data_IF_903690393497
#
_entry.id   IF_903690393497
#
_cell.length_a   1.000
_cell.length_b   1.000
_cell.length_c   1.000
_cell.angle_alpha   90.00
_cell.angle_beta   90.00
_cell.angle_gamma   90.00
#
_symmetry.space_group_name_H-M   'P 1'
#
loop_
_entity.id
_entity.type
_entity.pdbx_description
1 polymer ?
#
# COMPACT_ATOMS: atom_id res chain seq x y z
N UNK A 1 32.68 -4.96 78.90
CA UNK A 1 31.23 -6.35 79.58
C UNK A 1 31.27 -7.61 78.13
N UNK A 2 32.14 -8.65 78.77
CA UNK A 2 31.53 -9.82 79.08
C UNK A 2 30.15 -10.27 78.60
N UNK A 3 29.94 -11.76 77.88
CA UNK A 3 30.51 -12.84 77.94
C UNK A 3 30.26 -13.77 75.93
N UNK A 4 31.56 -14.03 75.29
CA UNK A 4 32.07 -15.25 75.76
C UNK A 4 31.09 -16.53 75.59
N UNK A 5 30.46 -17.23 74.68
CA UNK A 5 30.70 -18.55 75.27
C UNK A 5 30.87 -19.74 73.44
N UNK A 6 31.78 -20.36 73.83
CA UNK A 6 32.14 -21.62 72.60
C UNK A 6 32.30 -22.70 72.88
N UNK A 7 32.22 -23.88 72.25
CA UNK A 7 32.25 -25.26 71.82
C UNK A 7 30.92 -25.82 71.61
N UNK A 8 30.71 -27.02 70.75
CA UNK A 8 31.72 -27.48 70.44
C UNK A 8 31.15 -28.88 69.50
N UNK A 9 32.09 -29.19 68.26
CA UNK A 9 32.10 -30.53 67.80
C UNK A 9 31.31 -31.96 68.35
N UNK A 10 30.92 -32.19 67.64
CA UNK A 10 30.10 -33.89 67.93
C UNK A 10 29.87 -34.16 66.56
N UNK A 11 31.10 -35.64 66.45
CA UNK A 11 30.89 -36.21 65.35
C UNK A 11 29.49 -37.56 65.94
N UNK A 12 28.93 -37.70 64.60
CA UNK A 12 27.76 -38.83 64.43
C UNK A 12 27.57 -39.25 63.13
N UNK A 13 28.58 -40.28 63.11
CA UNK A 13 27.99 -41.28 61.75
C UNK A 13 26.86 -41.86 62.02
N UNK A 14 25.59 -42.36 61.51
CA UNK A 14 24.66 -42.91 60.72
C UNK A 14 24.15 -43.39 59.66
N UNK A 15 24.52 -44.47 59.41
CA UNK A 15 24.54 -44.99 58.17
C UNK A 15 23.06 -44.89 58.04
N UNK A 16 22.06 -44.50 57.05
CA UNK A 16 20.43 -45.35 57.07
C UNK A 16 20.41 -45.09 55.29
N UNK A 17 20.41 -46.18 55.00
CA UNK A 17 19.64 -46.59 53.91
C UNK A 17 18.69 -46.20 53.79
N UNK A 18 18.10 -46.00 51.86
CA UNK A 18 16.77 -45.31 51.21
C UNK A 18 16.42 -44.27 50.97
N UNK A 19 15.56 -43.27 50.33
CA UNK A 19 15.17 -43.63 49.04
C UNK A 19 15.59 -42.54 48.28
N UNK A 20 16.19 -43.21 46.84
CA UNK A 20 15.79 -42.52 45.66
C UNK A 20 14.58 -41.97 45.65
N UNK A 21 14.25 -40.66 45.89
CA UNK A 21 13.62 -40.34 45.38
C UNK A 21 13.00 -40.21 43.51
N UNK A 22 13.43 -40.81 43.19
CA UNK A 22 12.38 -41.14 41.57
C UNK A 22 11.40 -39.96 41.57
N UNK A 23 11.50 -38.56 41.40
CA UNK A 23 10.61 -37.87 40.79
C UNK A 23 10.45 -38.42 39.43
N UNK A 24 9.08 -38.94 40.00
CA UNK A 24 8.12 -38.82 38.50
C UNK A 24 7.71 -37.69 38.36
N UNK A 25 8.70 -36.90 37.27
CA UNK A 25 7.60 -36.28 36.41
C UNK A 25 6.72 -36.93 35.41
N UNK A 26 5.60 -36.17 36.62
CA UNK A 26 4.41 -36.65 36.20
C UNK A 26 3.86 -35.74 35.05
N UNK A 27 4.52 -36.04 33.60
CA UNK A 27 4.46 -35.01 32.31
C UNK A 27 2.82 -34.24 32.56
N UNK A 28 3.05 -33.86 33.37
CA UNK A 28 1.64 -32.96 32.85
C UNK A 28 0.74 -33.51 31.63
N UNK A 29 -0.54 -34.02 31.94
CA UNK A 29 -0.98 -34.37 30.78
C UNK A 29 -0.80 -33.08 29.59
N UNK A 30 -0.28 -33.12 28.48
CA UNK A 30 -0.94 -32.15 27.76
C UNK A 30 -2.61 -32.33 27.15
N UNK A 31 -3.45 -31.97 27.52
CA UNK A 31 -4.72 -32.22 27.43
C UNK A 31 -5.24 -31.29 26.12
N UNK A 32 -4.30 -30.91 25.39
CA UNK A 32 -4.52 -30.31 23.88
C UNK A 32 -5.04 -28.71 24.19
N UNK A 33 -4.91 -28.15 22.61
CA UNK A 33 -6.25 -27.01 22.43
C UNK A 33 -7.02 -27.54 21.66
N UNK A 34 -8.30 -28.11 22.32
CA UNK A 34 -9.69 -28.41 21.51
C UNK A 34 -9.57 -27.50 20.11
N UNK A 35 -9.37 -28.31 18.84
CA UNK A 35 -10.10 -27.59 17.64
C UNK A 35 -11.93 -27.36 17.55
N UNK A 36 -12.00 -26.52 18.04
CA UNK A 36 -13.23 -25.77 17.74
C UNK A 36 -13.56 -24.84 17.61
N UNK A 37 -14.95 -23.84 17.31
CA UNK A 37 -15.47 -23.06 17.83
C UNK A 37 -15.14 -21.77 18.81
N UNK A 38 -15.07 -22.20 19.69
CA UNK A 38 -14.37 -21.15 20.69
C UNK A 38 -13.08 -20.87 20.84
N UNK A 39 -12.36 -21.75 20.31
CA UNK A 39 -11.04 -21.29 19.76
C UNK A 39 -10.72 -21.02 18.27
N UNK A 40 -11.39 -21.39 17.79
CA UNK A 40 -10.85 -21.09 16.30
C UNK A 40 -12.72 -20.85 15.81
N UNK A 41 -13.44 -19.55 15.60
CA UNK A 41 -14.50 -19.34 14.94
C UNK A 41 -14.65 -19.40 13.80
N UNK A 42 -13.86 -19.24 12.95
CA UNK A 42 -14.23 -19.36 11.77
C UNK A 42 -13.83 -20.48 11.28
N UNK A 43 -15.49 -21.15 10.14
CA UNK A 43 -15.30 -22.52 10.06
C UNK A 43 -14.14 -22.91 8.85
N UNK A 44 -13.52 -21.87 8.31
CA UNK A 44 -12.31 -22.17 6.80
C UNK A 44 -10.78 -21.93 7.94
N UNK A 45 -10.78 -21.15 8.30
CA UNK A 45 -9.52 -21.35 9.25
C UNK A 45 -9.15 -22.58 10.08
N UNK A 46 -10.95 -23.03 11.15
CA UNK A 46 -10.86 -23.95 11.84
C UNK A 46 -10.60 -25.20 11.10
N UNK A 47 -10.97 -25.23 10.13
CA UNK A 47 -10.97 -26.81 9.32
C UNK A 47 -9.28 -26.92 8.65
N UNK A 48 -8.66 -25.42 8.24
CA UNK A 48 -7.13 -25.74 7.78
C UNK A 48 -6.67 -25.72 8.75
N UNK A 49 -6.81 -25.76 10.17
CA UNK A 49 -5.94 -26.13 11.40
C UNK A 49 -6.17 -27.45 11.74
N UNK A 50 -7.17 -28.38 11.16
CA UNK A 50 -7.30 -29.70 11.62
C UNK A 50 -5.92 -30.72 10.96
N UNK A 51 -5.30 -30.21 10.29
CA UNK A 51 -4.02 -30.86 9.22
C UNK A 51 -3.23 -30.58 10.52
N UNK A 52 -3.15 -29.83 11.63
CA UNK A 52 -2.08 -29.54 12.19
C UNK A 52 -2.08 -30.78 13.51
N UNK A 53 -3.46 -31.63 13.72
CA UNK A 53 -3.49 -32.60 14.74
C UNK A 53 -3.35 -34.23 13.63
N UNK A 54 -2.05 -34.31 14.44
CA UNK A 54 -1.32 -35.89 13.67
C UNK A 54 -2.16 -36.56 14.03
N UNK A 55 -2.18 -37.08 15.21
CA UNK A 55 -3.27 -38.01 15.79
C UNK A 55 -4.87 -37.96 15.69
N UNK A 56 -5.40 -37.28 14.99
CA UNK A 56 -6.79 -37.28 15.22
C UNK A 56 -7.53 -37.18 15.51
N UNK A 57 -7.11 -36.80 17.39
CA UNK A 57 -8.16 -36.70 18.85
C UNK A 57 -8.92 -35.56 18.49
N UNK A 58 -8.84 -34.26 17.69
CA UNK A 58 -9.79 -33.50 17.99
C UNK A 58 -9.29 -31.92 19.08
N UNK A 59 -7.81 -31.86 18.79
CA UNK A 59 -7.16 -30.93 20.28
C UNK A 59 -5.75 -31.33 19.45
N UNK A 60 -4.96 -30.28 19.90
CA UNK A 60 -3.72 -29.98 19.31
C UNK A 60 -2.57 -29.98 20.43
N UNK A 61 -1.84 -30.43 20.92
CA UNK A 61 -1.27 -30.42 21.63
C UNK A 61 0.06 -29.71 21.57
N UNK A 62 0.94 -29.55 22.67
CA UNK A 62 1.74 -28.71 22.89
C UNK A 62 2.95 -29.29 21.42
N UNK A 63 3.89 -30.47 21.22
CA UNK A 63 4.33 -31.15 20.33
C UNK A 63 3.94 -30.38 18.54
N UNK A 64 2.24 -30.30 18.45
CA UNK A 64 1.90 -30.11 17.56
C UNK A 64 2.09 -28.59 16.60
N UNK A 65 1.27 -27.99 17.86
CA UNK A 65 1.23 -26.61 18.22
C UNK A 65 2.73 -25.71 17.62
N UNK A 66 3.96 -26.66 18.22
CA UNK A 66 4.96 -25.91 18.24
C UNK A 66 6.11 -26.67 17.00
N UNK A 67 5.38 -27.66 16.33
CA UNK A 67 5.67 -27.84 15.15
C UNK A 67 5.10 -27.09 13.91
N UNK A 68 4.52 -26.10 13.87
CA UNK A 68 3.77 -25.35 13.00
C UNK A 68 4.47 -24.34 13.50
N UNK A 69 5.53 -23.44 11.84
CA UNK A 69 6.27 -22.71 12.15
C UNK A 69 5.52 -21.89 10.78
N UNK A 70 4.79 -22.53 9.89
CA UNK A 70 4.57 -21.64 8.42
C UNK A 70 2.95 -21.83 8.46
N UNK A 71 1.97 -20.80 8.07
CA UNK A 71 0.56 -20.96 7.67
C UNK A 71 0.35 -19.96 6.59
N UNK A 72 -0.08 -20.47 5.63
CA UNK A 72 -0.85 -20.34 4.32
C UNK A 72 -1.88 -20.41 4.04
N UNK A 73 -3.06 -19.15 4.27
CA UNK A 73 -4.29 -19.66 4.29
C UNK A 73 -4.65 -18.07 3.29
N UNK A 74 -4.11 -18.30 2.43
CA UNK A 74 -4.34 -16.96 1.16
C UNK A 74 -5.83 -17.32 0.78
N UNK A 75 -6.76 -16.56 0.23
CA UNK A 75 -7.69 -16.94 -0.73
C UNK A 75 -8.80 -17.91 -0.03
N UNK A 76 -8.97 -17.94 1.08
CA UNK A 76 -9.66 -18.92 2.12
C UNK A 76 -11.02 -18.28 2.34
N UNK A 77 -11.79 -17.17 1.73
CA UNK A 77 -12.82 -16.63 2.24
C UNK A 77 -12.58 -16.64 4.14
N UNK A 78 -11.67 -16.55 4.88
CA UNK A 78 -11.23 -16.43 6.06
C UNK A 78 -11.39 -14.58 6.43
N UNK A 79 -12.80 -15.03 7.62
CA UNK A 79 -13.43 -13.37 8.05
C UNK A 79 -12.21 -13.21 9.49
N UNK A 80 -11.90 -14.60 10.34
CA UNK A 80 -10.99 -14.21 11.68
C UNK A 80 -9.76 -15.53 11.67
N UNK A 81 -8.84 -14.81 12.33
CA UNK A 81 -7.69 -15.86 12.25
C UNK A 81 -7.62 -16.21 13.96
N UNK A 82 -8.99 -15.86 14.93
CA UNK A 82 -8.63 -16.03 16.30
C UNK A 82 -8.35 -17.60 16.23
N UNK A 83 -7.27 -17.61 17.21
CA UNK A 83 -6.71 -18.99 17.40
C UNK A 83 -5.31 -19.06 16.84
N UNK A 84 -4.91 -18.42 16.09
CA UNK A 84 -3.69 -17.82 15.53
C UNK A 84 -2.10 -17.75 16.61
N UNK A 85 -2.96 -16.96 17.61
CA UNK A 85 -1.87 -16.50 18.65
C UNK A 85 -1.01 -17.81 19.32
N UNK A 86 -1.81 -18.66 19.49
CA UNK A 86 -1.29 -20.03 19.75
C UNK A 86 -0.29 -20.64 19.37
N UNK A 87 0.03 -20.67 17.81
CA UNK A 87 1.32 -21.11 17.12
C UNK A 87 2.74 -19.92 17.19
N UNK A 88 3.38 -19.76 18.53
CA UNK A 88 4.03 -19.05 19.28
C UNK A 88 5.13 -19.38 18.24
N UNK A 89 5.60 -20.67 17.71
CA UNK A 89 6.80 -20.69 16.86
C UNK A 89 6.23 -20.58 15.41
N UNK A 90 5.47 -19.82 14.86
CA UNK A 90 5.39 -19.13 13.45
C UNK A 90 5.92 -17.90 13.35
N UNK A 91 6.81 -18.54 12.39
CA UNK A 91 7.74 -17.41 11.60
C UNK A 91 7.45 -16.97 9.91
N UNK A 92 6.45 -17.59 9.69
CA UNK A 92 5.50 -16.90 8.49
C UNK A 92 4.09 -17.11 8.34
N UNK A 93 3.80 -16.00 8.39
CA UNK A 93 1.89 -16.19 8.70
C UNK A 93 1.87 -15.36 6.73
N UNK A 94 0.50 -16.03 6.03
CA UNK A 94 0.02 -15.40 5.06
C UNK A 94 -1.17 -15.57 4.44
N UNK A 95 -1.93 -15.16 5.06
CA UNK A 95 -3.26 -14.32 4.61
C UNK A 95 -3.86 -13.96 4.21
N UNK A 96 -3.64 -13.08 2.92
CA UNK A 96 -4.01 -12.55 1.66
C UNK A 96 -5.12 -12.66 0.85
N UNK A 97 -6.03 -11.46 0.82
CA UNK A 97 -7.24 -12.05 -0.43
C UNK A 97 -7.79 -12.77 0.54
N UNK A 98 -8.17 -12.19 1.86
CA UNK A 98 -9.14 -12.94 2.95
C UNK A 98 -10.36 -11.89 3.15
N UNK A 99 -11.18 -12.04 4.10
CA UNK A 99 -12.41 -11.11 4.80
C UNK A 99 -11.75 -10.88 6.26
N UNK A 100 -10.88 -10.68 6.81
CA UNK A 100 -9.93 -10.45 7.94
C UNK A 100 -10.61 -9.32 8.26
N UNK A 101 -10.93 -8.96 9.39
CA UNK A 101 -11.43 -7.17 9.93
C UNK A 101 -10.34 -6.71 10.83
N UNK A 102 -10.10 -7.98 11.67
CA UNK A 102 -9.46 -7.54 12.85
C UNK A 102 -7.93 -9.17 12.89
N UNK A 103 -6.57 -9.21 12.84
CA UNK A 103 -5.10 -9.69 12.95
C UNK A 103 -4.44 -9.10 14.58
N UNK A 104 -4.92 -10.02 15.37
CA UNK A 104 -3.81 -10.38 16.74
C UNK A 104 -2.93 -11.08 16.10
N UNK A 105 -1.48 -10.75 16.44
CA UNK A 105 -0.20 -11.63 16.00
C UNK A 105 0.85 -10.87 16.97
N UNK A 106 0.51 -10.23 18.44
CA UNK A 106 1.20 -9.61 19.37
C UNK A 106 2.09 -11.20 20.33
N UNK A 107 1.57 -12.49 19.91
CA UNK A 107 1.87 -13.26 20.53
C UNK A 107 3.01 -13.95 19.53
N UNK A 108 2.92 -13.90 18.29
CA UNK A 108 3.95 -14.63 17.28
C UNK A 108 5.56 -13.86 17.52
N UNK A 109 5.90 -13.78 18.31
CA UNK A 109 7.16 -13.27 18.41
C UNK A 109 8.45 -14.02 17.89
N UNK A 110 8.76 -14.77 16.83
CA UNK A 110 9.17 -15.41 15.89
C UNK A 110 9.12 -14.92 14.63
N UNK A 111 7.57 -14.48 14.29
CA UNK A 111 7.32 -13.60 13.17
C UNK A 111 8.17 -12.91 12.29
N UNK A 112 8.44 -13.43 11.11
CA UNK A 112 9.80 -13.03 10.24
C UNK A 112 8.86 -12.44 9.28
N UNK A 113 7.72 -13.37 8.39
CA UNK A 113 7.20 -12.58 7.07
C UNK A 113 5.62 -12.59 7.32
N UNK A 114 5.36 -11.65 7.35
CA UNK A 114 3.70 -11.18 7.87
C UNK A 114 3.13 -10.50 6.10
N UNK A 115 2.17 -11.73 5.38
CA UNK A 115 1.21 -11.37 4.55
C UNK A 115 0.14 -11.45 4.54
N UNK A 116 -0.63 -10.02 4.94
CA UNK A 116 -2.15 -9.79 4.71
C UNK A 116 -2.70 -8.88 4.56
N UNK A 117 -2.33 -8.79 2.88
CA UNK A 117 -2.62 -7.70 1.69
C UNK A 117 -4.22 -8.43 1.37
N UNK A 118 -5.27 -7.27 0.98
CA UNK A 118 -5.95 -7.42 0.07
C UNK A 118 -7.30 -8.28 1.46
N UNK A 119 -6.88 -7.35 2.53
CA UNK A 119 -8.20 -8.01 3.65
C UNK A 119 -9.48 -6.75 3.74
N UNK A 120 -9.79 -6.85 5.06
CA UNK A 120 -10.58 -5.55 6.06
C UNK A 120 -10.03 -4.91 6.91
N UNK A 121 -8.80 -4.72 7.21
CA UNK A 121 -8.38 -4.46 8.57
C UNK A 121 -8.18 -2.97 7.94
N UNK A 122 -8.66 -2.78 9.63
CA UNK A 122 -8.61 -1.10 9.68
C UNK A 122 -7.27 -0.66 10.57
N UNK A 123 -6.98 -1.49 11.08
CA UNK A 123 -5.68 -1.50 12.09
C UNK A 123 -4.50 -2.81 11.97
N UNK A 124 -3.06 -2.91 12.10
CA UNK A 124 -2.88 -3.58 12.19
C UNK A 124 -1.54 -3.47 13.27
N UNK A 125 -1.14 -3.85 14.39
CA UNK A 125 -0.26 -3.59 15.51
C UNK A 125 0.51 -4.84 14.70
N UNK A 126 2.07 -4.11 14.54
CA UNK A 126 3.12 -5.01 14.76
C UNK A 126 4.34 -4.86 15.42
N UNK A 127 4.22 -3.87 16.55
CA UNK A 127 5.20 -3.03 16.98
C UNK A 127 5.52 -4.72 18.42
N UNK A 128 5.10 -6.12 18.03
CA UNK A 128 5.20 -6.81 19.31
C UNK A 128 6.29 -8.15 18.48
N UNK A 129 6.43 -7.83 16.92
CA UNK A 129 7.00 -8.53 16.18
C UNK A 129 8.48 -7.87 16.06
N UNK A 130 9.08 -7.86 16.79
CA UNK A 130 10.24 -7.37 16.93
C UNK A 130 11.51 -8.69 15.53
N UNK A 131 11.28 -9.32 15.18
CA UNK A 131 11.71 -10.26 14.32
C UNK A 131 11.25 -9.90 13.09
N UNK A 132 10.64 -9.45 12.76
CA UNK A 132 9.78 -8.72 11.48
C UNK A 132 10.64 -8.29 10.22
N UNK A 133 10.86 -9.41 9.20
CA UNK A 133 11.68 -8.76 8.17
C UNK A 133 11.15 -8.19 6.46
N UNK A 134 10.20 -8.86 6.43
CA UNK A 134 9.37 -8.57 5.95
C UNK A 134 7.25 -8.73 5.89
N UNK A 135 7.09 -7.46 5.58
CA UNK A 135 5.76 -6.93 5.52
C UNK A 135 4.71 -6.49 4.20
N UNK A 136 3.86 -7.77 4.03
CA UNK A 136 3.09 -7.27 2.57
C UNK A 136 2.00 -7.17 3.00
N UNK A 137 1.23 -5.88 3.41
CA UNK A 137 0.12 -5.47 4.47
C UNK A 137 -0.73 -4.33 3.29
N UNK A 138 -0.75 -4.14 1.77
CA UNK A 138 -1.21 -3.52 0.92
C UNK A 138 -2.35 -3.78 0.17
N UNK A 139 -3.04 -3.37 -0.43
CA UNK A 139 -3.74 -4.02 -1.37
C UNK A 139 -3.39 -3.83 -2.64
N UNK A 140 -3.95 -5.08 -3.93
CA UNK A 140 -3.40 -5.11 -5.30
C UNK A 140 -4.69 -5.98 -6.14
N UNK A 141 -5.69 -6.46 -5.50
CA UNK A 141 -6.66 -6.44 -5.86
C UNK A 141 -7.76 -5.25 -6.09
N UNK A 142 -8.81 -5.27 -7.25
CA UNK A 142 -9.13 -4.49 -7.72
C UNK A 142 -10.81 -4.20 -7.35
N UNK A 143 -11.09 -5.62 -6.38
CA UNK A 143 -12.46 -5.95 -5.55
C UNK A 143 -12.43 -4.94 -4.71
N UNK A 144 -14.01 -4.42 -3.93
CA UNK A 144 -13.99 -3.72 -3.38
C UNK A 144 -14.15 -4.01 -1.73
N UNK A 145 -13.52 -3.30 -0.84
CA UNK A 145 -12.95 -3.82 0.34
C UNK A 145 -11.48 -4.12 0.59
N UNK A 146 -10.91 -3.41 1.25
CA UNK A 146 -9.50 -4.03 0.55
C UNK A 146 -9.04 -3.20 2.56
N UNK A 147 -7.41 -3.65 2.91
CA UNK A 147 -6.85 -2.99 4.23
C UNK A 147 -6.91 -1.50 4.67
N UNK A 148 -7.17 -0.63 4.99
CA UNK A 148 -7.66 0.85 5.46
C UNK A 148 -6.90 1.21 6.87
N UNK A 149 -5.68 1.82 6.67
CA UNK A 149 -5.04 2.09 7.93
C UNK A 149 -4.86 3.45 8.52
N UNK A 150 -5.55 3.81 9.56
CA UNK A 150 -5.27 5.73 10.11
C UNK A 150 -3.75 5.60 10.01
N UNK A 151 -3.23 4.53 10.65
CA UNK A 151 -1.20 4.50 11.05
C UNK A 151 -1.13 3.36 10.62
N UNK A 152 0.17 2.93 10.28
CA UNK A 152 0.95 1.83 10.48
C UNK A 152 2.26 2.12 11.28
N UNK A 153 2.17 1.56 12.48
CA UNK A 153 3.58 1.33 13.80
C UNK A 153 4.63 0.31 13.30
N UNK A 154 5.73 0.70 12.89
CA UNK A 154 6.85 0.11 12.35
C UNK A 154 7.90 0.35 13.10
N UNK A 155 7.79 1.42 14.16
CA UNK A 155 9.20 1.30 15.20
C UNK A 155 9.84 0.33 15.91
N UNK A 156 9.40 -0.53 15.85
CA UNK A 156 9.92 -1.43 16.51
C UNK A 156 10.78 -2.40 15.62
N UNK A 157 10.12 -1.99 14.58
CA UNK A 157 10.28 -3.48 13.15
C UNK A 157 11.77 -3.17 12.66
N UNK A 158 13.21 -3.15 13.47
CA UNK A 158 13.95 -2.62 12.86
C UNK A 158 14.80 -3.39 11.68
N UNK A 159 14.26 -4.77 11.84
CA UNK A 159 14.81 -5.79 10.74
C UNK A 159 14.13 -5.43 9.33
N UNK A 160 13.03 -5.15 9.52
CA UNK A 160 12.41 -5.38 7.89
C UNK A 160 13.46 -4.56 7.09
N UNK A 161 13.16 -5.34 5.95
CA UNK A 161 14.10 -5.16 4.82
C UNK A 161 13.07 -4.87 3.56
N UNK A 162 11.89 -5.60 3.83
CA UNK A 162 11.03 -5.44 2.67
C UNK A 162 9.38 -5.22 3.40
N UNK A 163 8.96 -3.90 2.75
CA UNK A 163 7.86 -3.29 3.02
C UNK A 163 6.85 -3.14 1.82
N UNK A 164 5.62 -3.52 1.96
CA UNK A 164 4.61 -3.18 0.91
C UNK A 164 3.35 -2.77 1.47
N UNK A 165 2.41 -1.78 1.49
CA UNK A 165 1.93 -0.99 1.85
C UNK A 165 0.64 -0.22 1.01
N UNK A 166 1.20 -0.45 -0.37
CA UNK A 166 -0.11 0.09 -0.94
C UNK A 166 -1.35 0.28 -0.78
N UNK A 167 -1.73 1.12 -1.34
CA UNK A 167 -3.65 1.31 -1.60
C UNK A 167 -4.29 1.18 -0.38
N UNK A 168 -3.32 1.61 0.97
CA UNK A 168 -4.50 1.62 2.35
C UNK A 168 -4.78 2.76 2.86
N UNK A 169 -4.92 3.97 1.93
CA UNK A 169 -5.35 4.99 2.81
C UNK A 169 -4.21 5.85 3.36
N UNK A 170 -2.78 5.38 3.28
CA UNK A 170 -1.71 6.09 4.43
C UNK A 170 -2.16 7.55 3.80
N UNK A 171 -2.02 8.50 4.97
CA UNK A 171 -1.60 10.69 4.95
C UNK A 171 -0.09 10.37 5.21
N UNK A 172 0.37 9.28 6.36
CA UNK A 172 1.56 9.37 6.54
C UNK A 172 2.61 8.03 6.59
N UNK A 173 3.74 8.04 6.37
CA UNK A 173 4.58 6.73 6.26
C UNK A 173 5.62 7.06 7.57
N UNK A 174 6.09 6.73 8.61
CA UNK A 174 7.21 7.15 9.32
C UNK A 174 7.80 5.38 8.82
N UNK A 175 9.42 5.85 8.48
CA UNK A 175 10.06 4.49 8.50
C UNK A 175 11.64 4.55 9.08
N UNK A 176 11.86 5.77 9.60
CA UNK A 176 13.01 5.87 10.02
C UNK A 176 13.85 5.44 11.03
N UNK A 177 12.75 4.69 11.95
CA UNK A 177 13.48 3.45 12.42
C UNK A 177 14.17 1.94 11.54
N UNK A 178 13.24 2.18 10.37
CA UNK A 178 13.71 0.60 9.79
C UNK A 178 14.92 0.76 8.71
N UNK A 179 16.17 1.36 8.98
CA UNK A 179 17.36 1.12 8.88
C UNK A 179 17.71 0.56 7.69
N UNK A 180 17.05 -0.88 7.71
CA UNK A 180 17.86 -1.56 7.39
C UNK A 180 16.53 -2.27 5.59
N UNK A 181 15.87 -1.12 5.24
CA UNK A 181 14.94 -1.29 4.19
C UNK A 181 15.65 -1.18 3.02
N UNK A 182 15.29 -2.20 2.40
CA UNK A 182 16.15 -2.40 1.27
C UNK A 182 14.83 -2.17 -0.09
N UNK A 183 13.96 -2.44 -0.24
CA UNK A 183 12.65 -2.83 -0.88
C UNK A 183 11.80 -1.79 0.20
N UNK A 184 10.85 -0.78 -0.62
CA UNK A 184 9.57 0.56 -0.14
C UNK A 184 8.64 0.24 -1.33
N UNK A 185 7.59 -0.54 -1.31
CA UNK A 185 6.09 -0.24 -1.98
C UNK A 185 5.29 0.51 -0.94
N UNK A 186 4.95 1.78 -0.96
CA UNK A 186 3.92 2.47 -0.83
C UNK A 186 3.09 3.57 -1.56
N UNK A 187 2.98 3.31 -2.97
CA UNK A 187 1.86 3.49 -3.71
C UNK A 187 0.57 3.48 -3.58
N UNK A 188 -0.47 4.33 -4.37
CA UNK A 188 -1.76 4.61 -4.14
C UNK A 188 -2.22 5.15 -3.26
N UNK A 189 -1.27 5.48 -2.34
CA UNK A 189 -2.04 6.48 -0.74
C UNK A 189 -2.24 7.96 -0.75
N UNK A 190 -2.57 8.28 0.13
CA UNK A 190 -2.46 9.93 0.44
C UNK A 190 -1.27 11.11 0.69
N UNK A 191 -0.11 10.02 0.88
CA UNK A 191 0.99 11.19 1.45
C UNK A 191 1.63 11.54 1.21
N UNK A 192 1.64 12.67 1.96
CA UNK A 192 1.99 14.76 1.20
C UNK A 192 3.50 14.43 1.66
N UNK A 193 4.02 13.65 2.53
CA UNK A 193 5.57 13.89 2.87
C UNK A 193 6.17 12.48 2.87
N UNK A 194 7.66 11.99 2.43
CA UNK A 194 8.05 10.82 2.83
C UNK A 194 9.62 10.74 2.87
N UNK A 195 10.39 10.82 4.11
CA UNK A 195 11.40 10.96 4.44
C UNK A 195 12.11 9.88 4.46
N UNK A 196 13.15 9.62 3.52
CA UNK A 196 13.56 8.17 2.95
C UNK A 196 15.18 8.24 3.70
N UNK A 197 15.70 9.33 4.41
CA UNK A 197 16.84 9.63 4.64
C UNK A 197 17.68 8.76 5.66
N UNK A 198 16.81 7.97 6.42
CA UNK A 198 17.71 7.02 7.21
C UNK A 198 17.43 5.20 6.59
N UNK A 199 16.77 4.93 5.30
CA UNK A 199 17.04 3.98 4.80
C UNK A 199 18.37 4.04 3.56
N UNK A 200 19.21 4.19 4.14
CA UNK A 200 20.40 4.58 2.77
C UNK A 200 20.34 2.45 2.55
N UNK A 201 19.88 1.74 2.42
CA UNK A 201 19.61 0.52 2.19
C UNK A 201 19.04 0.54 1.05
N UNK A 202 17.78 1.39 0.86
CA UNK A 202 17.02 1.42 -0.54
C UNK A 202 17.77 1.15 -1.64
N UNK A 203 17.10 -0.06 -2.37
CA UNK A 203 17.64 -0.44 -3.76
C UNK A 203 16.06 -0.53 -4.79
N UNK A 204 15.13 -0.28 -4.27
CA UNK A 204 13.88 0.03 -5.05
C UNK A 204 12.74 0.58 -4.22
N UNK A 205 12.54 1.73 -4.30
CA UNK A 205 11.16 2.71 -4.27
C UNK A 205 10.03 2.66 -4.88
N UNK A 206 8.97 2.31 -4.71
CA UNK A 206 7.73 2.85 -5.51
C UNK A 206 6.97 3.74 -4.68
N UNK A 207 6.82 4.78 -4.99
CA UNK A 207 5.65 6.38 -4.12
C UNK A 207 4.80 6.19 -4.56
N UNK A 208 4.62 6.19 -6.31
CA UNK A 208 3.68 6.56 -7.32
C UNK A 208 2.15 6.88 -6.74
N UNK A 209 1.23 7.49 -7.58
CA UNK A 209 0.46 8.11 -7.00
C UNK A 209 0.06 8.35 -5.34
N UNK A 210 0.71 9.01 -5.10
CA UNK A 210 0.21 9.89 -3.50
C UNK A 210 0.07 11.14 -4.30
N UNK A 211 0.49 12.27 -2.90
CA UNK A 211 0.60 14.17 -3.18
C UNK A 211 1.81 14.38 -2.15
N UNK A 212 3.42 14.20 -3.19
CA UNK A 212 4.15 14.21 -2.49
C UNK A 212 4.94 15.83 -3.59
N UNK A 213 4.81 16.53 -2.66
CA UNK A 213 5.45 18.00 -3.81
C UNK A 213 6.90 17.50 -4.02
N UNK A 214 7.58 16.75 -3.06
CA UNK A 214 9.31 16.70 -2.95
C UNK A 214 9.38 15.80 -2.49
N UNK A 215 10.51 15.15 -2.89
CA UNK A 215 10.93 13.59 -2.28
C UNK A 215 12.82 14.28 -2.29
N UNK A 216 13.45 13.93 -1.45
CA UNK A 216 14.67 14.21 -1.18
C UNK A 216 15.57 12.41 -1.25
N UNK A 217 16.35 12.23 -2.12
CA UNK A 217 17.11 10.69 -2.92
C UNK A 217 18.29 10.74 -2.50
N UNK A 218 19.18 12.49 -2.15
CA UNK A 218 19.89 12.04 -1.86
C UNK A 218 20.82 11.03 -1.30
N UNK A 219 20.29 10.73 -0.40
CA UNK A 219 21.06 9.54 0.70
C UNK A 219 21.22 8.35 -0.04
N UNK A 220 19.90 7.58 -0.89
CA UNK A 220 19.45 6.67 -1.21
C UNK A 220 20.48 6.13 -2.39
N UNK A 221 21.86 6.45 -2.59
CA UNK A 221 22.81 5.86 -3.25
C UNK A 221 23.23 4.79 -4.52
N UNK A 222 22.11 3.85 -3.33
CA UNK A 222 22.20 2.61 -3.95
C UNK A 222 20.45 2.16 -4.74
N UNK A 223 19.88 3.45 -4.91
CA UNK A 223 18.29 3.07 -5.88
C UNK A 223 18.92 2.45 -7.15
N UNK A 224 18.26 1.40 -7.55
CA UNK A 224 18.24 1.05 -9.40
C UNK A 224 17.01 1.19 -9.70
N UNK A 225 15.98 0.74 -9.05
CA UNK A 225 14.59 1.20 -9.16
C UNK A 225 13.45 2.21 -9.11
N UNK A 226 13.17 3.32 -9.63
CA UNK A 226 12.84 4.30 -8.90
C UNK A 226 11.23 4.78 -9.57
N UNK A 227 10.32 4.36 -8.78
CA UNK A 227 8.87 4.98 -9.52
C UNK A 227 8.28 5.80 -8.30
N UNK A 228 8.07 7.50 -8.93
CA UNK A 228 8.07 8.26 -8.06
C UNK A 228 6.48 9.08 -9.00
N UNK A 229 6.26 8.49 -9.96
CA UNK A 229 5.17 9.27 -10.92
C UNK A 229 4.05 9.54 -10.17
N UNK A 230 3.05 10.18 -10.90
CA UNK A 230 1.34 10.35 -10.75
C UNK A 230 1.36 11.29 -8.90
N UNK A 231 2.65 11.93 -8.82
CA UNK A 231 2.53 12.88 -7.50
C UNK A 231 2.33 14.25 -7.83
N UNK A 232 2.75 15.37 -6.73
CA UNK A 232 2.91 17.12 -7.17
C UNK A 232 3.88 17.50 -7.39
N UNK A 233 5.34 16.75 -7.35
CA UNK A 233 6.65 16.80 -7.78
C UNK A 233 6.25 18.13 -8.96
N UNK A 234 7.56 18.98 -8.54
CA UNK A 234 7.77 20.02 -9.77
C UNK A 234 8.87 19.59 -9.97
N UNK A 235 9.75 18.89 -9.06
CA UNK A 235 11.23 18.80 -9.86
C UNK A 235 11.93 17.28 -9.24
N UNK A 236 12.92 16.74 -9.73
CA UNK A 236 13.19 15.80 -8.87
C UNK A 236 15.07 16.01 -9.29
N UNK A 237 15.99 15.56 -8.17
CA UNK A 237 16.80 15.58 -8.33
C UNK A 237 17.60 14.18 -8.25
N UNK A 238 18.12 13.59 -9.22
CA UNK A 238 18.60 11.54 -9.31
C UNK A 238 20.74 12.36 -9.51
N UNK A 239 21.29 13.51 -8.90
CA UNK A 239 22.42 13.42 -9.43
C UNK A 239 23.16 13.09 -8.32
N UNK A 240 22.91 12.27 -7.29
CA UNK A 240 23.40 11.52 -6.46
C UNK A 240 22.52 9.74 -6.57
N UNK A 241 22.33 9.75 -7.71
CA UNK A 241 21.62 8.06 -7.88
C UNK A 241 21.78 7.94 -9.37
N UNK A 242 23.05 7.11 -9.20
CA UNK A 242 23.62 7.03 -10.89
C UNK A 242 23.20 5.52 -11.17
N UNK A 243 22.63 4.44 -10.16
CA UNK A 243 22.37 3.54 -10.48
C UNK A 243 21.49 2.98 -11.04
N UNK A 244 20.22 4.12 -11.38
CA UNK A 244 18.95 4.77 -11.46
C UNK A 244 18.54 3.92 -13.14
N UNK A 245 18.25 2.75 -13.50
CA UNK A 245 18.27 2.85 -14.76
C UNK A 245 16.63 2.73 -15.03
N UNK A 246 15.73 3.17 -14.17
CA UNK A 246 14.45 3.11 -15.20
C UNK A 246 14.32 4.82 -15.92
N UNK A 247 13.71 4.32 -17.26
CA UNK A 247 13.56 4.87 -18.07
C UNK A 247 12.71 6.68 -17.61
N UNK A 248 11.68 6.81 -17.01
CA UNK A 248 10.55 7.18 -16.69
C UNK A 248 10.29 7.32 -15.39
N UNK A 249 11.07 7.38 -14.68
CA UNK A 249 10.48 7.33 -12.98
C UNK A 249 9.25 8.25 -12.31
N UNK A 250 9.10 9.30 -13.15
CA UNK A 250 8.59 10.89 -12.26
C UNK A 250 7.44 11.10 -13.18
N UNK A 251 6.92 10.42 -14.44
CA UNK A 251 5.66 10.39 -15.20
C UNK A 251 4.36 10.96 -14.54
N UNK A 252 4.07 11.75 -15.44
CA UNK A 252 2.36 12.21 -14.73
C UNK A 252 2.18 12.69 -13.36
N UNK A 253 3.43 13.41 -12.97
CA UNK A 253 3.17 14.36 -11.47
C UNK A 253 2.56 15.36 -12.39
N UNK A 254 1.76 15.99 -11.50
CA UNK A 254 1.30 17.48 -11.67
C UNK A 254 0.88 18.39 -10.37
N UNK A 255 1.33 19.56 -10.61
CA UNK A 255 1.47 20.54 -9.27
C UNK A 255 0.48 21.82 -9.70
N UNK A 256 -0.48 22.09 -8.67
CA UNK A 256 -1.74 22.94 -9.25
C UNK A 256 -1.35 24.05 -8.03
N UNK A 257 -1.18 25.14 -9.11
CA UNK A 257 -1.11 26.88 -8.98
C UNK A 257 -1.60 27.43 -8.44
N UNK A 258 -3.21 26.54 -8.04
CA UNK A 258 -4.40 27.12 -7.77
C UNK A 258 -5.24 28.55 -8.46
N UNK A 259 -5.75 29.06 -8.42
CA UNK A 259 -6.23 30.50 -9.37
C UNK A 259 -5.36 31.37 -9.63
N UNK A 260 -5.16 31.61 -10.74
CA UNK A 260 -3.88 32.99 -10.89
C UNK A 260 -4.16 32.93 -12.88
N UNK A 261 -3.23 34.05 -12.96
CA UNK A 261 -3.01 34.89 -14.11
C UNK A 261 -1.55 35.17 -14.55
N UNK A 262 -0.70 34.92 -13.77
CA UNK A 262 0.69 34.89 -13.63
C UNK A 262 1.07 34.30 -12.57
N UNK A 263 2.24 33.75 -12.56
CA UNK A 263 2.93 32.56 -10.94
C UNK A 263 4.13 33.23 -11.17
N UNK A 264 4.54 33.60 -10.02
CA UNK A 264 6.48 33.47 -9.50
C UNK A 264 6.99 31.90 -9.45
N UNK A 265 7.65 31.78 -10.08
CA UNK A 265 8.65 30.28 -10.17
C UNK A 265 8.89 30.24 -9.00
N UNK A 266 9.29 31.59 -7.71
CA UNK A 266 10.54 31.36 -6.92
C UNK A 266 9.71 30.94 -5.37
N UNK A 267 7.99 30.70 -5.56
CA UNK A 267 7.31 29.84 -4.80
C UNK A 267 7.60 28.86 -4.99
N UNK A 268 8.26 27.57 -6.07
CA UNK A 268 8.25 26.74 -6.32
C UNK A 268 9.85 25.91 -5.36
N UNK A 269 10.53 27.34 -5.55
CA UNK A 269 12.03 26.93 -4.99
C UNK A 269 11.94 26.29 -2.99
N UNK A 270 10.79 26.24 -2.62
CA UNK A 270 10.36 25.35 -1.57
C UNK A 270 10.02 24.10 -1.63
N UNK A 271 10.18 24.03 -2.53
CA UNK A 271 9.89 21.82 -2.85
C UNK A 271 10.99 21.72 -3.63
N UNK A 272 12.01 22.43 -4.01
CA UNK A 272 13.28 22.20 -5.13
C UNK A 272 13.77 22.42 -5.88
N UNK A 273 12.17 23.23 -6.64
CA UNK A 273 12.49 23.64 -7.74
C UNK A 273 13.40 24.53 -8.23
N UNK A 274 14.65 23.99 -9.07
CA UNK A 274 15.14 25.24 -9.96
C UNK A 274 15.18 25.56 -11.35
N UNK A 275 14.88 26.66 -11.65
CA UNK A 275 14.85 27.00 -13.47
C UNK A 275 15.81 26.82 -13.93
N UNK A 276 17.20 26.89 -13.75
CA UNK A 276 18.43 26.34 -14.51
C UNK A 276 18.32 25.42 -15.07
N UNK A 277 17.74 24.32 -13.98
CA UNK A 277 16.99 22.80 -14.82
C UNK A 277 16.14 22.58 -15.89
N UNK A 278 15.60 24.02 -15.84
CA UNK A 278 14.55 23.38 -16.81
C UNK A 278 15.03 23.80 -17.92
N UNK A 279 14.88 22.68 -19.20
CA UNK A 279 15.65 22.86 -20.37
C UNK A 279 15.04 23.93 -21.46
N UNK A 280 16.28 24.67 -21.67
CA UNK A 280 16.15 25.35 -22.61
C UNK A 280 14.96 26.67 -22.28
N UNK A 281 14.96 26.50 -20.45
CA UNK A 281 13.99 27.49 -19.66
C UNK A 281 12.58 27.45 -20.66
N UNK A 282 12.22 26.61 -21.38
CA UNK A 282 11.09 26.60 -22.32
C UNK A 282 10.17 26.25 -21.43
N UNK A 283 8.66 26.63 -21.67
CA UNK A 283 7.55 26.61 -20.87
C UNK A 283 6.48 26.22 -22.35
N UNK A 284 5.59 25.01 -22.31
CA UNK A 284 4.96 24.71 -23.30
C UNK A 284 2.91 25.20 -22.33
N UNK A 285 2.39 26.55 -22.89
CA UNK A 285 1.64 27.07 -22.78
C UNK A 285 1.45 27.92 -21.95
N UNK A 286 2.85 28.62 -21.96
CA UNK A 286 3.20 29.95 -20.69
C UNK A 286 4.11 30.65 -21.34
N UNK A 287 4.21 31.99 -21.06
CA UNK A 287 5.80 32.40 -21.47
C UNK A 287 6.03 32.83 -20.16
N UNK A 288 7.96 32.26 -20.43
CA UNK A 288 8.53 33.32 -18.80
C UNK A 288 9.37 34.67 -18.97
N UNK A 289 8.72 35.67 -18.35
CA UNK A 289 9.35 36.58 -18.12
C UNK A 289 9.42 36.98 -16.81
N UNK A 290 10.77 37.27 -16.85
CA UNK A 290 11.72 37.81 -15.07
C UNK A 290 11.23 37.20 -14.43
N UNK A 291 11.32 35.56 -14.24
CA UNK A 291 11.05 34.19 -13.77
C UNK A 291 9.61 34.11 -13.40
N UNK A 292 8.85 34.50 -14.14
CA UNK A 292 7.00 34.89 -13.97
C UNK A 292 7.30 33.44 -14.90
N UNK A 293 5.68 32.96 -14.72
CA UNK A 293 4.90 32.93 -16.25
C UNK A 293 4.03 33.37 -15.97
N UNK A 294 3.25 33.71 -17.69
CA UNK A 294 2.69 34.55 -17.69
C UNK A 294 1.61 34.20 -18.77
N UNK A 295 0.76 34.79 -19.34
CA UNK A 295 0.12 34.62 -20.73
C UNK A 295 -0.06 33.52 -21.04
N UNK A 296 -0.73 32.73 -19.86
CA UNK A 296 -1.31 31.13 -20.49
C UNK A 296 -2.65 30.86 -20.36
N UNK A 297 -3.23 32.01 -20.01
CA UNK A 297 -5.01 31.79 -19.32
C UNK A 297 -5.38 31.99 -21.21
N UNK A 298 -4.58 32.46 -21.91
CA UNK A 298 -5.25 32.39 -23.47
C UNK A 298 -4.72 31.72 -24.32
N UNK A 299 -4.05 30.60 -23.69
CA UNK A 299 -3.13 29.93 -24.84
C UNK A 299 -3.58 27.97 -24.58
N UNK A 300 -3.78 27.74 -23.59
CA UNK A 300 -4.06 26.19 -23.09
C UNK A 300 -5.62 25.90 -23.21
N UNK A 301 -5.87 24.79 -23.88
CA UNK A 301 -6.80 23.89 -24.46
C UNK A 301 -7.50 22.95 -22.99
N UNK A 302 -6.09 22.92 -21.76
CA UNK A 302 -6.40 21.93 -20.93
C UNK A 302 -6.25 22.66 -19.25
N UNK A 303 -5.85 24.36 -19.43
CA UNK A 303 -5.29 24.56 -18.40
C UNK A 303 -3.84 24.26 -17.83
N UNK A 304 -2.95 23.24 -18.54
CA UNK A 304 -1.95 22.77 -18.15
C UNK A 304 -0.68 24.11 -18.78
N UNK A 305 0.26 23.60 -17.97
CA UNK A 305 1.78 24.19 -18.54
C UNK A 305 2.88 23.43 -18.28
N UNK A 306 3.74 22.68 -19.66
CA UNK A 306 4.64 21.32 -19.40
C UNK A 306 5.69 21.94 -19.69
N UNK A 307 6.88 21.12 -19.03
CA UNK A 307 7.95 21.69 -19.05
C UNK A 307 8.83 20.55 -18.76
N UNK A 308 10.16 20.82 -19.62
CA UNK A 308 11.44 19.60 -19.14
C UNK A 308 12.25 19.86 -18.22
N UNK A 309 12.39 18.64 -17.65
CA UNK A 309 13.29 19.25 -16.73
C UNK A 309 14.87 18.15 -16.22
N UNK A 310 15.95 18.77 -15.79
CA UNK A 310 17.14 17.73 -15.91
C UNK A 310 17.01 17.65 -14.23
N UNK A 311 17.34 15.78 -14.65
CA UNK A 311 17.07 15.26 -13.32
C UNK A 311 18.59 15.16 -12.64
N UNK A 312 19.59 15.88 -13.27
CA UNK A 312 21.14 15.91 -12.99
C UNK A 312 21.98 14.38 -13.02
N UNK A 313 21.10 13.22 -14.02
CA UNK A 313 21.61 12.42 -14.11
C UNK A 313 22.01 12.19 -15.62
N UNK A 314 21.81 13.07 -16.76
CA UNK A 314 21.75 13.38 -17.88
C UNK A 314 20.59 12.62 -18.60
N UNK A 315 19.62 12.28 -17.72
CA UNK A 315 18.12 12.27 -18.51
C UNK A 315 17.50 13.66 -17.98
N UNK A 316 15.91 13.74 -18.90
CA UNK A 316 15.42 14.72 -18.74
C UNK A 316 13.99 13.91 -18.41
N UNK A 317 12.84 14.57 -17.65
CA UNK A 317 11.74 14.30 -17.62
C UNK A 317 10.67 15.45 -18.04
N UNK A 318 9.43 14.83 -18.13
CA UNK A 318 8.68 16.17 -17.80
C UNK A 318 8.00 16.38 -16.83
N UNK A 319 7.55 17.69 -16.39
CA UNK A 319 6.30 17.87 -15.32
C UNK A 319 5.20 18.81 -15.70
N UNK A 320 4.12 19.08 -15.20
CA UNK A 320 2.69 19.37 -15.56
C UNK A 320 2.41 20.35 -14.33
N UNK A 321 2.63 21.93 -14.74
CA UNK A 321 1.62 22.65 -13.85
C UNK A 321 0.19 22.76 -14.30
N UNK A 322 -0.34 22.50 -13.11
CA UNK A 322 -2.42 22.88 -13.67
C UNK A 322 -2.47 24.07 -12.92
N UNK A 323 -3.48 25.26 -13.55
CA UNK A 323 -4.18 25.88 -13.14
C UNK A 323 -5.58 26.15 -13.23
N UNK A 324 -6.54 27.81 -12.56
CA UNK A 324 -7.62 27.52 -12.84
C UNK A 324 -7.33 29.07 -13.30
N UNK A 325 -7.98 29.31 -14.01
CA UNK A 325 -7.94 31.15 -14.93
C UNK A 325 -8.67 31.88 -14.23
N UNK A 326 -7.84 32.90 -13.23
CA UNK A 326 -8.66 33.73 -12.89
C UNK A 326 -9.36 34.70 -13.61
N UNK A 327 -10.96 35.41 -12.91
CA UNK A 327 -11.96 35.66 -14.14
C UNK A 327 -11.16 37.38 -14.77
N UNK A 328 -11.16 37.71 -15.33
CA UNK A 328 -11.05 39.21 -15.51
C UNK A 328 -12.49 40.20 -14.77
N UNK A 329 -11.97 40.92 -13.85
CA UNK A 329 -12.64 41.64 -13.68
C UNK A 329 -13.21 42.54 -14.75
N UNK A 330 -14.17 42.67 -15.32
CA UNK A 330 -14.77 43.63 -16.16
C UNK A 330 -15.08 44.82 -15.11
N UNK A 331 -14.31 45.82 -15.16
CA UNK A 331 -14.58 47.08 -14.96
C UNK A 331 -15.45 47.47 -16.07
N UNK A 332 -16.80 48.02 -15.80
CA UNK A 332 -17.64 48.22 -16.51
C UNK A 332 -17.22 50.23 -16.53
N UNK A 333 -16.53 50.83 -17.52
CA UNK A 333 -16.26 52.02 -17.67
C UNK A 333 -17.77 52.27 -18.49
N UNK A 334 -18.82 52.81 -17.66
CA UNK A 334 -19.96 53.26 -17.81
C UNK A 334 -19.87 54.47 -19.45
N UNK A 335 -20.33 53.72 -20.67
CA UNK A 335 -20.55 54.63 -21.83
C UNK A 335 -22.05 54.47 -21.61
N UNK A 336 -22.70 55.74 -21.34
CA UNK A 336 -24.13 55.59 -21.35
C UNK A 336 -24.77 56.33 -23.26
N UNK A 337 -25.83 55.17 -23.63
CA UNK A 337 -26.80 56.03 -24.38
C UNK A 337 -27.77 55.25 -25.10
N UNK A 338 -28.29 55.29 -23.72
CA UNK A 338 -30.22 55.81 -23.85
C UNK A 338 -31.03 55.28 -24.65
N UNK A 339 -31.90 54.10 -24.92
CA UNK A 339 -33.17 53.90 -24.47
C UNK A 339 -33.88 53.91 -26.59
N UNK A 340 -34.79 53.23 -26.88
CA UNK A 340 -36.01 53.18 -26.91
C UNK A 340 -36.97 51.48 -27.24
N UNK A 341 -37.84 51.77 -26.25
CA UNK A 341 -38.91 51.06 -25.97
C UNK A 341 -39.81 51.11 -27.46
N UNK A 342 -40.54 49.44 -27.28
CA UNK A 342 -42.37 49.50 -27.78
C UNK A 342 -42.78 47.87 -26.85
N UNK A 343 -43.99 48.70 -26.61
CA UNK A 343 -44.50 47.31 -25.70
C UNK A 343 -45.07 47.21 -26.82
N UNK A 344 -46.15 45.79 -26.30
CA UNK A 344 -47.39 45.44 -26.18
C UNK A 344 -47.85 44.76 -27.50
N UNK A 345 -48.50 43.86 -27.48
CA UNK A 345 -49.88 43.11 -27.10
C UNK A 345 -50.16 41.57 -27.08
N UNK A 346 -50.97 41.34 -25.88
CA UNK A 346 -51.44 39.80 -26.38
C UNK A 346 -53.01 40.01 -27.09
N UNK A 347 -53.30 38.47 -27.26
CA UNK A 347 -54.52 38.34 -27.31
C UNK A 347 -54.73 36.62 -27.99
N UNK A 348 -55.46 35.86 -26.94
CA UNK A 348 -55.56 34.50 -27.54
C UNK A 348 -56.70 34.03 -28.54
N UNK A 349 -57.13 32.88 -28.98
CA UNK A 349 -58.15 32.24 -29.19
C UNK A 349 -58.12 30.93 -29.71
N UNK A 350 -58.92 29.83 -29.20
CA UNK A 350 -59.33 28.25 -29.20
C UNK A 350 -59.30 27.76 -30.65
N UNK A 351 -59.59 26.86 -30.84
CA UNK A 351 -60.55 25.44 -31.43
C UNK A 351 -59.91 25.09 -32.57
N UNK A 352 -60.17 23.95 -33.11
CA UNK A 352 -61.30 22.53 -32.95
C UNK A 352 -60.23 21.47 -32.97
N UNK A 353 -60.65 20.37 -32.87
CA UNK A 353 -61.03 18.70 -33.81
C UNK A 353 -59.77 17.92 -33.85
N UNK A 354 -59.72 16.54 -32.95
CA UNK A 354 -59.54 15.47 -33.15
C UNK A 354 -60.53 14.89 -33.92
N UNK A 355 -60.37 13.50 -34.95
CA UNK A 355 -59.41 12.71 -33.96
C UNK A 355 -59.36 11.31 -35.13
N UNK A 356 -58.26 10.45 -35.11
CA UNK A 356 -58.04 9.01 -36.23
C UNK A 356 -57.26 8.73 -35.28
N UNK A 357 -57.79 7.18 -34.89
CA UNK A 357 -57.75 6.20 -34.34
C UNK A 357 -56.34 5.36 -35.00
N UNK A 358 -55.69 4.66 -33.92
CA UNK A 358 -55.17 3.57 -33.93
C UNK A 358 -54.54 2.78 -34.60
N UNK A 359 -53.34 1.66 -34.88
CA UNK A 359 -53.87 0.50 -34.14
C UNK A 359 -52.34 0.12 -33.77
N UNK A 360 -51.88 -0.78 -32.97
CA UNK A 360 -51.11 -2.41 -32.41
C UNK A 360 -50.37 -2.38 -33.48
N UNK A 361 -48.89 -3.35 -33.19
CA UNK A 361 -48.80 -3.86 -31.91
C UNK A 361 -47.39 -4.77 -32.08
N UNK A 362 -46.89 -5.23 -31.22
CA UNK A 362 -46.35 -6.20 -30.85
C UNK A 362 -44.30 -6.39 -31.59
N UNK A 363 -43.44 -7.57 -31.46
CA UNK A 363 -42.84 -8.23 -29.37
C UNK A 363 -41.95 -9.03 -30.11
N UNK A 364 -40.79 -8.75 -29.14
CA UNK A 364 -40.43 -10.21 -28.83
C UNK A 364 -39.11 -9.89 -29.78
N UNK A 365 -37.49 -10.26 -29.56
CA UNK A 365 -36.87 -11.46 -29.19
C UNK A 365 -36.02 -11.69 -30.31
N UNK A 366 -34.46 -11.68 -29.97
CA UNK A 366 -34.05 -12.75 -29.86
C UNK A 366 -31.98 -12.71 -29.72
N UNK A 367 -31.62 -13.66 -29.01
CA UNK A 367 -29.99 -13.37 -28.62
C UNK A 367 -29.49 -14.29 -30.54
N UNK A 368 -28.02 -14.06 -30.06
CA UNK A 368 -27.32 -14.89 -30.70
C UNK A 368 -26.15 -15.17 -29.91
N UNK A 369 -26.07 -17.02 -29.68
CA UNK A 369 -25.15 -17.36 -28.82
C UNK A 369 -24.29 -18.10 -30.19
N UNK A 370 -22.59 -18.19 -29.64
CA UNK A 370 -21.59 -19.41 -29.89
C UNK A 370 -20.68 -19.72 -31.04
N UNK A 371 -19.52 -19.88 -30.74
CA UNK A 371 -18.44 -21.23 -30.89
C UNK A 371 -17.38 -20.48 -31.47
N UNK A 372 -15.79 -21.06 -30.73
CA UNK A 372 -16.11 -22.56 -30.34
C UNK A 372 -14.09 -22.66 -30.19
N UNK A 373 -13.77 -23.70 -29.27
CA UNK A 373 -12.85 -24.45 -29.80
C UNK A 373 -10.95 -23.86 -29.52
N UNK A 374 -10.59 -24.53 -28.66
CA UNK A 374 -9.01 -24.59 -28.83
C UNK A 374 -8.44 -25.25 -27.51
N UNK A 375 -8.99 -26.81 -27.44
CA UNK A 375 -7.91 -28.09 -26.26
C UNK A 375 -6.33 -27.63 -26.10
N UNK A 376 -5.86 -27.65 -25.36
CA UNK A 376 -4.58 -28.37 -25.03
C UNK A 376 -4.20 -29.11 -23.37
N UNK A 377 -4.11 -30.28 -23.50
CA UNK A 377 -3.78 -31.43 -22.26
C UNK A 377 -2.13 -31.36 -22.09
N UNK A 378 -1.91 -31.67 -20.85
CA UNK A 378 0.01 -31.63 -21.03
C UNK A 378 0.04 -32.25 -19.44
N UNK A 379 -0.03 -33.52 -19.27
CA UNK A 379 0.63 -34.40 -17.98
C UNK A 379 2.07 -34.07 -17.53
N UNK A 380 2.46 -34.36 -16.55
CA UNK A 380 3.85 -34.75 -16.45
C UNK A 380 3.94 -34.94 -15.05
N UNK A 381 3.94 -36.25 -14.21
CA UNK A 381 4.37 -36.96 -12.58
C UNK A 381 5.71 -36.21 -12.31
N UNK A 382 5.84 -36.35 -11.21
CA UNK A 382 6.73 -36.94 -10.26
C UNK A 382 8.60 -36.63 -9.97
N UNK A 383 8.81 -35.91 -9.16
CA UNK A 383 10.17 -36.72 -8.06
C UNK A 383 10.40 -35.63 -7.24
N UNK A 384 10.99 -35.86 -5.56
CA UNK A 384 11.34 -35.06 -4.33
C UNK A 384 12.21 -35.10 -4.32
N UNK A 385 12.54 -33.87 -3.49
CA UNK A 385 13.60 -33.98 -2.30
C UNK A 385 14.68 -33.21 -2.92
N UNK A 386 15.75 -32.43 -2.52
CA UNK A 386 15.39 -31.09 -1.56
C UNK A 386 16.70 -30.21 -1.86
N UNK A 387 16.67 -28.92 -1.68
CA UNK A 387 17.32 -28.00 -1.41
C UNK A 387 17.12 -26.46 -1.96
N UNK A 388 17.10 -25.34 -1.70
CA UNK A 388 17.68 -24.21 -1.84
C UNK A 388 16.38 -23.32 -1.54
N UNK A 389 16.02 -22.27 -1.05
CA UNK A 389 15.60 -20.91 -0.13
C UNK A 389 14.58 -20.31 -2.16
N UNK A 390 13.80 -20.88 -2.62
CA UNK A 390 13.71 -20.06 -4.02
C UNK A 390 12.46 -19.39 -3.36
N UNK A 391 12.50 -18.08 -2.82
CA UNK A 391 11.45 -16.83 -3.02
C UNK A 391 11.06 -16.78 -4.40
N UNK A 392 9.66 -17.41 -4.40
CA UNK A 392 8.99 -16.66 -5.59
C UNK A 392 8.90 -15.61 -5.67
N UNK A 393 9.16 -15.26 -7.12
CA UNK A 393 8.90 -13.52 -7.23
C UNK A 393 7.58 -13.36 -7.87
N UNK A 394 6.96 -12.82 -6.81
CA UNK A 394 5.46 -12.24 -7.58
C UNK A 394 6.05 -11.66 -8.77
N UNK A 395 5.82 -11.92 -10.35
CA UNK A 395 5.72 -11.28 -10.96
C UNK A 395 5.80 -9.89 -11.57
N UNK A 396 6.80 -9.01 -11.24
CA UNK A 396 6.66 -7.62 -11.78
C UNK A 396 5.88 -6.18 -11.55
N UNK A 397 5.99 -5.43 -10.78
CA UNK A 397 5.12 -4.26 -10.14
C UNK A 397 4.85 -3.65 -11.64
N UNK A 398 5.02 -3.48 -12.91
CA UNK A 398 4.67 -2.89 -14.12
C UNK A 398 3.06 -3.67 -14.33
N UNK A 399 2.98 -4.54 -13.97
CA UNK A 399 1.30 -5.14 -13.95
C UNK A 399 0.67 -4.57 -13.44
N UNK A 400 0.53 -3.76 -12.46
CA UNK A 400 -0.01 -2.96 -11.58
C UNK A 400 -0.37 -1.75 -12.05
N UNK A 401 0.73 -1.00 -12.57
CA UNK A 401 1.00 0.35 -12.87
C UNK A 401 -0.44 0.16 -14.53
N UNK A 402 -0.01 -0.59 -15.07
CA UNK A 402 -1.01 -0.85 -16.59
C UNK A 402 -2.73 -0.61 -16.33
N UNK A 403 -2.67 -1.33 -15.10
CA UNK A 403 -4.14 -1.92 -15.03
C UNK A 403 -5.10 -0.28 -14.72
N UNK A 404 -4.23 0.63 -13.54
CA UNK A 404 -4.78 1.55 -13.49
C UNK A 404 -4.82 3.02 -15.21
N UNK A 405 -3.92 2.48 -15.61
CA UNK A 405 -3.78 3.47 -16.85
C UNK A 405 -5.23 2.80 -17.89
N UNK A 406 -5.87 1.97 -17.48
CA UNK A 406 -6.80 0.75 -18.86
C UNK A 406 -8.23 2.00 -18.22
N UNK A 407 -8.36 2.44 -16.90
CA UNK A 407 -9.54 2.51 -15.95
C UNK A 407 -9.96 4.35 -16.33
N UNK A 408 -9.45 5.41 -16.82
CA UNK A 408 -9.47 6.28 -16.73
C UNK A 408 -9.77 6.88 -18.34
N UNK A 409 -9.95 5.49 -19.11
CA UNK A 409 -10.53 6.14 -20.40
C UNK A 409 -11.73 5.64 -20.72
N UNK A 410 -12.48 5.30 -20.37
CA UNK A 410 -13.93 4.70 -20.34
C UNK A 410 -14.76 6.07 -19.59
#
# INVERSE_FOLDING_TARGET
MKKKTIFAYVTGIAVGASLFAISSFAEASDNGTAINEEIFPDDAFRAYVEQFDKDKNGSLDSTEIAAVTSIDVNGKKIASLKGVELFTKLNKLSCNENDIAELDVAALKELQILSCSDNKLTSLDVTDNTELIMLIAGNFSTEGGGNKYENLDLSNNAKLNYLEAAACGLTSLDISANVNLEKLGCFNNEITELDVSQNVALTSLNCSFNKLKTIDLSKNTKLTSLDCGYNQLTSLDLSNNPLITSEYPSVGNKYDLGECSEFDLKELEQYGFDLSKVVDGHFVGAELKDGKLVNFNDIADENEILYAYDLGNGKTTNFTLTYTPKAEEITSSEENTSTEESKETDASTNSSDEPGESETAESEGTQPTASDSGENNGDNKGENKPTGLAIAFVPSIAAAAAIVIARRRK
#
